data_IF_690676202389
#
_entry.id   IF_690676202389
#
_cell.length_a   1.000
_cell.length_b   1.000
_cell.length_c   1.000
_cell.angle_alpha   90.00
_cell.angle_beta   90.00
_cell.angle_gamma   90.00
#
_symmetry.space_group_name_H-M   'P 1'
#
loop_
_entity.id
_entity.type
_entity.pdbx_description
1 polymer ?
#
# COMPACT_ATOMS: atom_id res chain seq x y z
N UNK A 1 -19.24 12.70 -7.05
CA UNK A 1 -20.29 12.04 -5.74
C UNK A 1 -19.40 11.78 -4.87
N UNK A 2 -19.75 11.92 -3.26
CA UNK A 2 -18.51 11.29 -2.37
C UNK A 2 -19.40 9.79 -2.51
N UNK A 3 -18.50 9.15 -2.21
CA UNK A 3 -18.43 8.05 -2.01
C UNK A 3 -19.60 7.36 -0.25
N UNK A 4 -20.37 6.40 -0.19
CA UNK A 4 -21.61 6.32 0.82
C UNK A 4 -20.48 5.80 1.87
N UNK A 5 -18.95 5.57 1.81
CA UNK A 5 -18.02 5.10 2.53
C UNK A 5 -17.55 6.07 2.80
N UNK A 6 -17.42 7.33 2.87
CA UNK A 6 -16.50 8.38 2.91
C UNK A 6 -15.70 8.48 2.22
N UNK A 7 -14.88 7.63 1.41
CA UNK A 7 -13.63 7.60 0.67
C UNK A 7 -13.62 8.36 -0.11
N UNK A 8 -12.72 9.14 -0.51
CA UNK A 8 -12.44 10.05 -1.47
C UNK A 8 -12.75 9.61 -2.81
N UNK A 9 -12.62 10.02 -4.07
CA UNK A 9 -12.63 9.18 -5.49
C UNK A 9 -11.11 8.77 -5.45
N UNK A 10 -10.36 9.31 -4.89
CA UNK A 10 -9.18 8.72 -5.18
C UNK A 10 -8.13 7.57 -4.14
N UNK A 11 -9.01 7.97 -3.36
CA UNK A 11 -9.11 6.87 -2.49
C UNK A 11 -9.97 4.89 -2.90
N UNK A 12 -11.05 5.18 -3.43
CA UNK A 12 -11.42 4.37 -4.00
C UNK A 12 -11.23 3.89 -5.81
N UNK A 13 -10.08 4.60 -6.31
CA UNK A 13 -9.76 4.37 -7.19
C UNK A 13 -8.37 3.25 -6.22
N UNK A 14 -7.49 3.77 -5.96
CA UNK A 14 -6.85 3.56 -4.82
C UNK A 14 -7.17 1.78 -4.75
N UNK A 15 -8.07 1.21 -3.93
CA UNK A 15 -8.36 0.54 -3.43
C UNK A 15 -9.17 -0.25 -4.66
N UNK A 16 -9.68 -0.25 -5.74
CA UNK A 16 -9.84 -0.86 -6.95
C UNK A 16 -8.59 -1.19 -7.51
N UNK A 17 -7.31 -0.69 -7.71
CA UNK A 17 -6.19 -0.65 -8.32
C UNK A 17 -5.52 -2.11 -7.37
N UNK A 18 -5.65 -1.35 -6.14
CA UNK A 18 -4.91 -2.85 -4.92
C UNK A 18 -5.42 -4.14 -5.34
N UNK A 19 -6.88 -4.10 -4.91
CA UNK A 19 -7.55 -5.62 -5.39
C UNK A 19 -7.15 -6.17 -7.13
N UNK A 20 -7.28 -5.29 -7.89
CA UNK A 20 -6.79 -5.90 -9.25
C UNK A 20 -4.90 -6.75 -9.50
N UNK A 21 -4.29 -6.00 -8.19
CA UNK A 21 -2.79 -5.76 -7.96
C UNK A 21 -2.77 -7.18 -7.76
N UNK A 22 -3.36 -7.42 -6.24
CA UNK A 22 -3.63 -8.95 -5.69
C UNK A 22 -3.86 -9.73 -6.87
N UNK A 23 -5.04 -9.73 -7.56
CA UNK A 23 -5.34 -10.72 -8.31
C UNK A 23 -4.69 -10.93 -9.58
N UNK A 24 -4.33 -10.16 -9.87
CA UNK A 24 -3.98 -10.35 -11.25
C UNK A 24 -2.56 -9.53 -11.49
N UNK A 25 -1.75 -9.52 -10.29
CA UNK A 25 -0.30 -9.04 -10.59
C UNK A 25 -0.28 -7.36 -11.31
N UNK A 26 0.61 -6.81 -10.15
CA UNK A 26 0.67 -5.53 -11.49
C UNK A 26 0.98 -5.02 -12.79
N UNK A 27 1.88 -6.36 -13.18
CA UNK A 27 2.57 -6.28 -14.32
C UNK A 27 1.00 -7.00 -15.63
N UNK A 28 -0.20 -7.51 -14.60
CA UNK A 28 -1.14 -8.64 -15.53
C UNK A 28 -2.25 -7.24 -15.33
N UNK A 29 -2.23 -6.08 -14.48
CA UNK A 29 -3.24 -5.01 -14.56
C UNK A 29 -2.69 -3.71 -15.37
N UNK A 30 -3.93 -3.44 -16.24
CA UNK A 30 -4.09 -2.06 -16.77
C UNK A 30 -4.48 -1.01 -16.54
N UNK A 31 -4.56 0.10 -16.61
CA UNK A 31 -5.52 1.15 -16.04
C UNK A 31 -6.47 1.16 -16.77
N UNK A 32 -6.70 0.74 -17.93
CA UNK A 32 -8.14 0.81 -18.55
C UNK A 32 -8.67 -0.28 -17.30
N UNK A 33 -8.06 -1.27 -16.96
CA UNK A 33 -8.95 -2.39 -15.85
C UNK A 33 -9.44 -1.52 -14.99
N UNK A 34 -8.80 -0.73 -14.63
CA UNK A 34 -9.10 -0.31 -13.00
C UNK A 34 -10.50 1.12 -13.18
N UNK A 35 -10.14 1.28 -14.61
CA UNK A 35 -11.45 2.58 -14.88
C UNK A 35 -12.73 1.48 -15.36
N UNK A 36 -12.28 0.44 -15.99
CA UNK A 36 -13.78 -0.34 -16.03
C UNK A 36 -14.40 -0.64 -14.47
N UNK A 37 -13.34 -0.98 -13.73
CA UNK A 37 -14.18 -1.37 -12.70
C UNK A 37 -14.42 -0.02 -11.47
N UNK A 38 -14.59 1.12 -11.81
CA UNK A 38 -14.03 1.95 -10.88
C UNK A 38 -15.38 2.67 -11.97
N UNK A 39 -15.86 2.10 -12.99
CA UNK A 39 -16.76 2.89 -13.70
C UNK A 39 -16.83 4.41 -13.98
N UNK A 40 -14.85 4.97 -14.04
CA UNK A 40 -14.77 5.99 -14.80
C UNK A 40 -13.98 6.16 -16.33
N UNK A 41 -13.88 7.23 -16.91
CA UNK A 41 -13.40 7.00 -17.98
C UNK A 41 -11.84 7.01 -17.87
N UNK A 42 -10.95 6.76 -18.79
CA UNK A 42 -9.16 6.80 -18.75
C UNK A 42 -8.70 7.89 -18.22
N UNK A 43 -9.34 9.09 -18.87
CA UNK A 43 -8.40 10.75 -18.48
C UNK A 43 -9.00 10.53 -16.95
N UNK A 44 -10.05 10.38 -16.43
CA UNK A 44 -10.56 10.57 -14.90
C UNK A 44 -9.62 9.81 -14.04
N UNK A 45 -9.18 8.85 -14.54
CA UNK A 45 -8.41 7.57 -13.53
C UNK A 45 -6.57 8.61 -14.02
N UNK A 46 -6.26 9.05 -14.97
CA UNK A 46 -4.57 9.64 -15.25
C UNK A 46 -4.83 11.45 -14.35
N UNK A 47 -5.94 11.62 -14.40
CA UNK A 47 -6.37 12.88 -13.67
C UNK A 47 -5.59 12.46 -12.05
N UNK A 48 -6.10 11.10 -11.41
CA UNK A 48 -5.73 10.70 -10.18
C UNK A 48 -4.26 10.54 -9.77
N UNK A 49 -3.98 9.91 -10.69
CA UNK A 49 -2.42 9.04 -10.85
C UNK A 49 -2.14 8.73 -12.46
N UNK A 50 -0.67 9.62 -12.73
CA UNK A 50 -0.23 9.75 -13.90
C UNK A 50 0.43 8.37 -14.33
N UNK A 51 0.57 7.46 -13.47
CA UNK A 51 1.16 6.08 -14.18
C UNK A 51 0.53 4.99 -13.32
N UNK A 52 0.57 3.93 -13.54
CA UNK A 52 0.56 2.56 -12.71
C UNK A 52 1.03 2.59 -11.47
N UNK A 53 2.87 2.97 -12.12
CA UNK A 53 3.51 2.51 -10.91
C UNK A 53 3.65 3.59 -9.73
N UNK A 54 2.89 4.67 -9.97
CA UNK A 54 2.25 5.95 -9.21
C UNK A 54 1.68 5.79 -7.97
N UNK A 55 0.48 4.74 -8.53
CA UNK A 55 -0.29 3.99 -7.68
C UNK A 55 0.23 2.80 -7.12
N UNK A 56 0.92 1.74 -7.21
CA UNK A 56 1.91 1.19 -6.69
C UNK A 56 3.02 1.68 -5.71
N UNK A 57 3.42 2.72 -6.31
CA UNK A 57 4.02 3.40 -5.29
C UNK A 57 3.48 4.37 -3.80
N UNK A 58 2.30 4.57 -3.98
CA UNK A 58 1.23 4.69 -2.86
C UNK A 58 1.00 3.21 -2.00
N UNK A 59 0.73 2.96 -2.66
CA UNK A 59 0.29 1.30 -2.01
C UNK A 59 1.33 0.82 -0.90
N UNK A 60 2.73 0.59 -1.66
CA UNK A 60 4.16 0.63 -0.56
C UNK A 60 4.20 1.66 0.51
N UNK A 61 3.99 3.07 0.06
CA UNK A 61 4.10 4.13 1.22
C UNK A 61 2.81 4.23 2.18
N UNK A 62 1.97 3.55 2.03
CA UNK A 62 1.28 3.09 2.92
C UNK A 62 1.17 1.73 3.66
N UNK A 63 1.69 1.10 3.20
CA UNK A 63 1.62 -0.36 3.62
C UNK A 63 3.40 -0.13 4.77
N UNK A 64 4.43 0.84 4.48
CA UNK A 64 5.31 0.98 4.93
C UNK A 64 4.71 1.96 6.42
N UNK A 65 3.84 2.39 6.08
CA UNK A 65 3.14 3.88 7.27
C UNK A 65 2.62 3.08 8.19
N UNK A 66 1.77 1.68 7.63
CA UNK A 66 0.93 0.97 8.92
C UNK A 66 1.78 0.02 9.12
N UNK A 67 3.29 -0.32 8.82
CA UNK A 67 4.06 -1.11 9.66
C UNK A 67 4.86 0.04 10.58
N UNK A 68 5.09 1.04 10.59
CA UNK A 68 5.54 1.86 11.75
C UNK A 68 4.74 2.27 12.68
N UNK A 69 3.41 2.53 12.30
CA UNK A 69 2.46 2.86 13.30
C UNK A 69 2.31 1.55 13.94
N UNK A 70 2.38 0.50 13.66
CA UNK A 70 2.82 -0.55 14.55
C UNK A 70 3.27 -0.95 15.42
N UNK A 71 4.33 -0.19 15.22
CA UNK A 71 5.93 -0.19 16.43
C UNK A 71 5.09 1.27 17.48
N UNK A 72 5.15 0.93 19.22
CA UNK A 72 4.59 1.77 19.47
C UNK A 72 5.96 1.40 20.69
N UNK A 73 6.57 2.58 21.57
CA UNK A 73 7.68 2.33 22.60
C UNK A 73 7.06 2.80 23.65
N UNK A 74 7.19 1.58 24.67
CA UNK A 74 6.65 2.02 26.01
C UNK A 74 7.99 1.65 26.76
N UNK A 75 7.99 2.68 27.87
CA UNK A 75 9.47 2.56 28.37
C UNK A 75 8.93 1.67 29.31
N UNK A 76 7.70 0.99 30.35
CA UNK A 76 7.41 0.39 31.05
C UNK A 76 7.44 -1.11 30.69
N UNK A 77 7.71 -1.14 29.55
CA UNK A 77 7.86 -2.58 28.96
C UNK A 77 8.60 -3.12 28.91
N UNK A 78 8.46 -4.87 29.01
CA UNK A 78 9.84 -5.64 29.07
C UNK A 78 9.83 -6.08 27.43
N UNK A 79 11.18 -6.23 26.79
CA UNK A 79 11.17 -6.65 25.36
C UNK A 79 10.34 -7.95 25.10
N UNK A 80 10.07 -8.95 25.90
CA UNK A 80 8.98 -9.75 25.28
C UNK A 80 7.48 -9.04 24.95
N UNK A 81 7.03 -7.70 25.96
CA UNK A 81 6.04 -7.75 26.05
C UNK A 81 5.86 -6.64 24.85
N UNK A 82 6.77 -5.82 24.56
CA UNK A 82 7.00 -5.06 23.24
C UNK A 82 6.81 -5.96 22.12
N UNK A 83 7.44 -6.91 22.51
CA UNK A 83 7.40 -7.78 20.72
C UNK A 83 6.09 -8.37 20.67
N UNK A 84 5.51 -9.25 21.74
CA UNK A 84 4.68 -9.29 21.74
C UNK A 84 3.28 -8.23 21.27
N UNK A 85 3.47 -7.19 21.72
CA UNK A 85 2.04 -5.87 21.53
C UNK A 85 2.47 -5.76 19.87
N UNK A 86 3.68 -5.67 19.22
CA UNK A 86 4.54 -5.15 18.36
C UNK A 86 3.56 -6.09 17.32
N UNK A 87 4.23 -7.44 17.46
CA UNK A 87 3.46 -8.55 16.58
C UNK A 87 2.03 -8.67 16.46
N UNK A 88 0.92 -8.74 18.03
CA UNK A 88 -0.47 -8.13 17.51
C UNK A 88 -0.91 -7.40 16.71
N UNK A 89 -0.22 -6.02 16.60
CA UNK A 89 -0.57 -4.90 16.23
C UNK A 89 -0.30 -5.30 14.63
N UNK A 90 0.76 -5.41 14.52
CA UNK A 90 1.06 -5.93 12.67
C UNK A 90 0.15 -6.87 12.27
N UNK A 91 -0.08 -7.92 12.58
CA UNK A 91 -0.67 -8.76 12.57
C UNK A 91 -2.69 -8.38 12.02
N UNK A 92 -2.96 -7.69 13.45
CA UNK A 92 -4.24 -7.12 13.24
C UNK A 92 -4.21 -6.33 12.07
N UNK A 93 -3.49 -5.39 11.94
CA UNK A 93 -2.95 -4.33 10.33
C UNK A 93 -2.95 -5.26 8.70
N UNK A 94 -2.59 -6.34 8.92
CA UNK A 94 -2.13 -7.33 7.94
C UNK A 94 -3.64 -7.64 7.44
N UNK A 95 -4.56 -7.98 8.75
CA UNK A 95 -5.45 -8.71 8.63
C UNK A 95 -6.48 -7.31 7.64
N UNK A 96 -6.51 -6.93 8.34
CA UNK A 96 -7.28 -5.46 7.56
C UNK A 96 -7.16 -4.81 6.43
N UNK A 97 -5.82 -5.23 5.82
CA UNK A 97 -5.72 -5.02 4.76
C UNK A 97 -4.52 -5.97 3.94
N UNK A 98 -5.20 -7.38 3.72
CA UNK A 98 -4.60 -8.13 3.01
C UNK A 98 -4.58 -7.84 1.86
N UNK A 99 -5.30 -7.51 0.86
CA UNK A 99 -4.76 -7.11 -0.28
C UNK A 99 -3.35 -6.14 -0.56
N UNK A 100 -3.23 -5.15 0.14
CA UNK A 100 -2.43 -4.17 0.13
C UNK A 100 -1.40 -5.01 0.48
N UNK A 101 -1.19 -6.03 1.67
CA UNK A 101 -0.08 -6.73 2.05
C UNK A 101 0.61 -7.54 1.18
N UNK A 102 -0.55 -8.13 0.27
CA UNK A 102 -0.42 -9.40 -0.81
C UNK A 102 0.46 -8.65 -1.99
N UNK A 103 -0.45 -7.30 -2.17
CA UNK A 103 0.94 -6.20 -3.30
C UNK A 103 2.01 -5.93 -2.67
N UNK A 104 2.38 -5.58 -1.43
CA UNK A 104 3.51 -5.45 -0.82
C UNK A 104 4.37 -6.55 -1.09
N UNK A 105 4.29 -7.43 -0.45
CA UNK A 105 5.42 -8.79 -0.41
C UNK A 105 5.25 -9.18 -1.97
N UNK A 106 3.86 -9.55 -2.80
CA UNK A 106 4.30 -9.99 -4.27
C UNK A 106 5.36 -9.01 -5.32
N UNK A 107 4.92 -7.93 -5.22
CA UNK A 107 6.11 -6.98 -6.11
C UNK A 107 7.39 -6.44 -5.60
N UNK A 108 7.56 -6.84 -4.40
CA UNK A 108 8.81 -6.73 -3.75
C UNK A 108 10.05 -7.05 -4.68
N UNK A 109 9.98 -8.34 -5.04
CA UNK A 109 11.70 -8.68 -5.90
C UNK A 109 11.48 -7.85 -7.49
N UNK A 110 10.63 -6.80 -7.41
CA UNK A 110 10.32 -6.15 -8.85
C UNK A 110 10.44 -4.71 -8.82
N UNK A 111 10.52 -4.50 -7.57
CA UNK A 111 10.27 -2.77 -7.42
C UNK A 111 11.41 -1.21 -7.83
N UNK A 112 12.31 -2.56 -8.00
CA UNK A 112 13.64 -1.67 -8.79
C UNK A 112 13.24 -1.70 -10.77
N UNK A 113 12.37 -2.46 -11.06
CA UNK A 113 12.03 -2.49 -12.59
C UNK A 113 10.66 -1.23 -12.61
N UNK A 114 10.01 -0.88 -11.47
CA UNK A 114 8.52 -0.76 -11.64
C UNK A 114 9.07 1.26 -10.95
N UNK A 115 9.56 1.67 -9.95
CA UNK A 115 10.06 2.52 -9.55
C UNK A 115 11.53 3.17 -9.59
N UNK A 116 11.29 4.24 -10.08
CA UNK A 116 12.69 5.31 -9.83
C UNK A 116 13.88 4.66 -8.58
N UNK A 117 14.87 5.21 -8.71
CA UNK A 117 16.22 5.18 -7.51
C UNK A 117 15.51 6.15 -6.24
N UNK A 118 14.82 7.32 -6.83
CA UNK A 118 14.79 8.46 -6.04
C UNK A 118 13.23 7.55 -4.85
N UNK A 119 12.34 6.31 -5.76
CA UNK A 119 10.93 6.10 -5.41
C UNK A 119 11.90 4.98 -4.06
N UNK A 120 12.65 4.13 -5.05
CA UNK A 120 13.08 2.75 -4.14
C UNK A 120 13.91 2.82 -3.05
N UNK A 121 14.88 4.58 -3.07
CA UNK A 121 15.27 5.13 -2.05
C UNK A 121 14.27 5.65 -0.46
N UNK A 122 13.08 5.99 -1.02
CA UNK A 122 12.02 6.30 -0.08
C UNK A 122 11.58 5.10 0.68
N UNK A 123 11.09 4.18 -0.34
CA UNK A 123 10.30 3.08 0.09
C UNK A 123 11.22 2.32 1.15
N UNK A 124 12.12 1.96 0.96
CA UNK A 124 13.65 1.93 2.06
C UNK A 124 13.63 2.52 3.20
N UNK A 125 14.11 3.88 3.05
CA UNK A 125 14.17 4.48 4.37
C UNK A 125 12.90 4.42 5.25
N UNK A 126 11.80 4.33 4.90
CA UNK A 126 10.57 4.09 5.57
C UNK A 126 10.76 2.87 6.20
N UNK A 127 11.36 1.87 5.61
CA UNK A 127 11.47 0.51 5.83
C UNK A 127 12.36 0.16 7.05
N UNK A 128 13.48 0.99 6.67
CA UNK A 128 14.85 1.22 7.90
C UNK A 128 14.17 1.97 9.43
N UNK A 129 13.10 2.66 9.43
CA UNK A 129 12.40 3.50 10.71
C UNK A 129 12.07 2.63 11.27
N UNK A 130 11.47 1.59 11.00
CA UNK A 130 10.54 0.45 12.00
C UNK A 130 11.79 -0.14 12.56
N UNK A 131 13.10 -0.19 11.83
CA UNK A 131 14.12 -0.98 13.28
C UNK A 131 14.83 -0.46 13.91
N UNK A 132 15.18 0.82 14.24
CA UNK A 132 15.30 2.17 14.94
C UNK A 132 14.52 2.65 15.64
#
# INVERSE_FOLDING_TARGET
MASDNGLSRREELLAVATKLFAARGYHGTRMDDVADVIGLNKATVYHYYASKSLILFDIYQQAAERTLAAVHDDPTWTASEALYQYTVRLLKQTAANVEGAAVYFQEQPYITEWFTEEQVAEVREKETQVYE
#
